data_IF_164025214221
#
_entry.id   IF_164025214221
#
_cell.length_a   1.000
_cell.length_b   1.000
_cell.length_c   1.000
_cell.angle_alpha   90.00
_cell.angle_beta   90.00
_cell.angle_gamma   90.00
#
_symmetry.space_group_name_H-M   'P 1'
#
loop_
_entity.id
_entity.type
_entity.pdbx_description
1 polymer ?
#
# COMPACT_ATOMS: atom_id res chain seq x y z
N UNK A 1 -8.78 11.69 -1.90
CA UNK A 1 -9.17 11.69 -0.51
C UNK A 1 -9.49 9.83 -0.71
N UNK A 2 -9.40 9.13 0.45
CA UNK A 2 -9.45 7.37 0.29
C UNK A 2 -9.23 6.88 1.13
N UNK A 3 -9.33 5.81 0.66
CA UNK A 3 -8.98 4.35 2.01
C UNK A 3 -7.37 3.98 2.00
N UNK A 4 -6.93 3.68 2.97
CA UNK A 4 -5.54 3.07 2.64
C UNK A 4 -5.35 2.19 3.45
N UNK A 5 -5.79 1.01 3.24
CA UNK A 5 -6.63 0.33 2.56
C UNK A 5 -7.62 -0.03 3.03
N UNK A 6 -8.84 -0.40 2.72
CA UNK A 6 -9.81 -1.17 3.00
C UNK A 6 -10.00 -2.52 3.09
N UNK A 7 -10.84 -3.61 3.37
CA UNK A 7 -10.73 -4.94 2.89
C UNK A 7 -11.88 -5.43 2.98
N UNK A 8 -12.23 -6.47 2.44
CA UNK A 8 -13.69 -7.41 2.24
C UNK A 8 -14.02 -8.20 3.43
N UNK A 9 -12.96 -8.22 4.65
CA UNK A 9 -13.09 -9.29 5.70
C UNK A 9 -13.95 -8.62 6.70
N UNK A 10 -14.46 -7.17 6.63
CA UNK A 10 -14.39 -6.53 7.83
C UNK A 10 -15.95 -5.92 7.53
N UNK A 11 -16.24 -6.01 6.31
CA UNK A 11 -17.74 -4.77 5.88
C UNK A 11 -18.36 -5.78 4.62
N UNK A 12 -19.58 -5.74 4.57
CA UNK A 12 -20.20 -6.36 3.28
C UNK A 12 -19.93 -5.06 1.95
N UNK A 13 -19.28 -5.65 1.05
CA UNK A 13 -19.34 -4.99 -0.15
C UNK A 13 -20.33 -3.95 -0.51
N UNK A 14 -21.52 -3.92 -0.16
CA UNK A 14 -22.56 -2.86 -0.63
C UNK A 14 -22.48 -1.88 0.61
N UNK A 15 -21.94 -1.99 1.62
CA UNK A 15 -21.99 -1.09 2.82
C UNK A 15 -20.60 -0.02 2.17
N UNK A 16 -19.17 -0.93 1.59
CA UNK A 16 -18.03 -0.30 1.25
C UNK A 16 -18.31 0.84 -0.13
N UNK A 17 -19.28 -0.10 -0.93
CA UNK A 17 -19.80 1.12 -2.02
C UNK A 17 -20.44 1.83 -2.00
N UNK A 18 -21.65 1.79 -1.11
CA UNK A 18 -22.27 2.72 -0.13
C UNK A 18 -21.46 4.24 0.31
N UNK A 19 -20.14 3.81 0.90
CA UNK A 19 -19.71 4.77 1.62
C UNK A 19 -18.84 5.32 0.45
N UNK A 20 -18.17 4.80 -0.28
CA UNK A 20 -17.25 5.29 -1.05
C UNK A 20 -18.08 6.23 -2.41
N UNK A 21 -19.10 5.75 -2.36
CA UNK A 21 -19.94 6.47 -3.49
C UNK A 21 -20.47 7.92 -2.87
N UNK A 22 -20.83 8.13 -1.42
CA UNK A 22 -21.26 8.97 -0.16
C UNK A 22 -20.04 10.45 -0.37
N UNK A 23 -18.38 9.41 -0.51
CA UNK A 23 -17.48 10.33 -0.38
C UNK A 23 -16.70 10.42 -1.60
N UNK A 24 -17.49 9.98 -2.59
CA UNK A 24 -17.62 10.84 -4.07
C UNK A 24 -18.13 11.68 -4.43
N UNK A 25 -19.80 11.27 -4.38
CA UNK A 25 -20.55 12.66 -4.23
C UNK A 25 -20.33 13.88 -3.41
N UNK A 26 -19.73 13.60 -1.84
CA UNK A 26 -19.33 15.14 -0.96
C UNK A 26 -17.96 15.65 -1.49
N UNK A 27 -17.12 15.01 -2.30
CA UNK A 27 -15.83 15.23 -2.48
C UNK A 27 -15.42 15.56 -4.14
N UNK A 28 -16.60 16.08 -4.85
CA UNK A 28 -16.72 15.99 -6.20
C UNK A 28 -16.13 15.77 -7.17
N UNK A 29 -16.25 13.86 -7.10
CA UNK A 29 -14.88 13.07 -7.75
C UNK A 29 -13.74 12.87 -7.65
N UNK A 30 -13.22 13.37 -6.33
CA UNK A 30 -11.74 13.08 -5.76
C UNK A 30 -11.94 11.98 -4.72
N UNK A 31 -12.32 11.16 -4.98
CA UNK A 31 -12.43 10.04 -4.11
C UNK A 31 -11.71 8.41 -4.61
N UNK A 32 -10.46 8.08 -3.87
CA UNK A 32 -10.20 6.53 -4.27
C UNK A 32 -10.24 5.44 -3.58
N UNK A 33 -10.98 4.32 -3.64
CA UNK A 33 -11.38 3.57 -3.22
C UNK A 33 -9.80 2.50 -3.35
N UNK A 34 -9.09 2.81 -2.22
CA UNK A 34 -8.17 2.07 -2.01
C UNK A 34 -7.98 0.37 -1.40
N UNK A 35 -8.40 -0.58 -1.65
CA UNK A 35 -8.52 -1.94 -1.13
C UNK A 35 -7.44 -2.89 -1.10
N UNK A 36 -7.45 -3.79 -0.09
CA UNK A 36 -6.26 -4.75 -0.05
C UNK A 36 -7.23 -5.91 0.38
N UNK A 37 -6.14 -7.24 0.88
CA UNK A 37 -6.65 -8.23 1.55
C UNK A 37 -6.93 -8.04 2.86
N UNK A 38 -6.43 -6.92 3.85
CA UNK A 38 -6.68 -6.97 5.23
C UNK A 38 -5.63 -7.75 5.80
N UNK A 39 -4.78 -7.93 5.58
CA UNK A 39 -3.70 -8.64 6.63
C UNK A 39 -4.17 -8.48 8.07
N UNK A 40 -3.08 -7.73 8.87
CA UNK A 40 -3.42 -7.58 10.04
C UNK A 40 -4.31 -6.79 10.88
N UNK A 41 -5.05 -6.29 9.61
CA UNK A 41 -6.81 -5.64 10.43
C UNK A 41 -7.27 -6.78 10.41
N UNK A 42 -7.66 -7.68 9.61
CA UNK A 42 -8.61 -9.57 9.64
C UNK A 42 -7.92 -9.61 10.89
N UNK A 43 -6.28 -9.95 10.83
CA UNK A 43 -6.16 -10.72 12.46
C UNK A 43 -5.88 -10.24 14.00
N UNK A 44 -6.36 -8.54 14.04
CA UNK A 44 -6.45 -8.29 15.25
C UNK A 44 -7.90 -8.79 15.49
N UNK A 45 -8.72 -8.91 14.57
CA UNK A 45 -10.12 -9.36 14.58
C UNK A 45 -10.82 -10.82 14.79
N UNK A 46 -9.73 -11.37 14.58
CA UNK A 46 -9.34 -13.41 14.77
C UNK A 46 -9.88 -14.21 13.40
N UNK A 47 -9.81 -13.19 12.28
CA UNK A 47 -9.81 -13.63 11.01
C UNK A 47 -8.98 -13.75 10.08
N UNK A 48 -8.79 -14.92 9.11
CA UNK A 48 -8.02 -14.79 7.95
C UNK A 48 -8.33 -13.48 7.24
N UNK A 49 -7.39 -13.35 6.32
CA UNK A 49 -7.29 -12.30 5.59
C UNK A 49 -8.19 -12.60 4.41
N UNK A 50 -8.44 -11.84 3.04
CA UNK A 50 -9.29 -12.49 2.20
C UNK A 50 -8.24 -13.55 0.93
N UNK A 51 -8.97 -13.88 0.32
CA UNK A 51 -8.30 -14.98 -0.89
C UNK A 51 -8.02 -13.75 -1.99
N UNK A 52 -6.97 -13.93 -2.97
CA UNK A 52 -6.81 -12.97 -4.23
C UNK A 52 -8.38 -13.03 -5.09
N UNK A 53 -9.00 -14.23 -4.73
CA UNK A 53 -10.28 -14.43 -5.66
C UNK A 53 -11.08 -13.78 -4.91
N UNK A 54 -11.34 -14.06 -3.06
CA UNK A 54 -12.30 -13.16 -2.48
C UNK A 54 -11.83 -11.54 -2.78
N UNK A 55 -10.78 -10.87 -2.67
CA UNK A 55 -10.81 -9.59 -2.89
C UNK A 55 -11.28 -9.25 -4.92
N UNK A 56 -10.54 -9.85 -5.65
CA UNK A 56 -11.24 -10.40 -6.90
C UNK A 56 -12.68 -9.51 -7.21
N UNK A 57 -13.41 -10.83 -6.41
CA UNK A 57 -14.75 -10.64 -6.56
C UNK A 57 -15.62 -9.46 -5.69
N UNK A 58 -14.90 -9.03 -4.81
CA UNK A 58 -15.21 -7.92 -4.17
C UNK A 58 -15.08 -6.98 -4.46
N UNK A 59 -14.30 -6.57 -5.58
CA UNK A 59 -13.78 -4.98 -6.33
C UNK A 59 -14.95 -5.35 -7.29
N UNK A 60 -14.94 -6.46 -7.78
CA UNK A 60 -16.05 -6.48 -9.55
C UNK A 60 -17.27 -5.96 -9.04
N UNK A 61 -17.79 -6.77 -7.63
CA UNK A 61 -19.24 -6.30 -7.14
C UNK A 61 -19.18 -4.97 -6.88
N UNK A 62 -18.10 -4.40 -5.87
CA UNK A 62 -17.93 -2.87 -5.62
C UNK A 62 -18.19 -1.94 -6.53
N UNK A 63 -17.49 -2.19 -8.06
CA UNK A 63 -17.68 -1.39 -8.89
C UNK A 63 -19.39 -1.88 -9.94
N UNK A 64 -19.45 -2.66 -9.51
CA UNK A 64 -20.97 -3.22 -10.36
C UNK A 64 -21.66 -1.95 -9.64
N UNK A 65 -22.10 -2.02 -8.48
CA UNK A 65 -22.58 -0.76 -6.89
C UNK A 65 -22.15 0.31 -8.12
N UNK A 66 -21.33 0.69 -8.07
CA UNK A 66 -20.99 1.87 -8.64
C UNK A 66 -21.53 2.25 -10.13
N UNK A 67 -21.41 1.46 -11.19
CA UNK A 67 -21.99 1.47 -12.40
C UNK A 67 -23.77 1.27 -11.88
N UNK A 68 -24.66 1.60 -10.90
CA UNK A 68 -25.84 1.88 -10.79
C UNK A 68 -26.42 0.31 -11.40
N UNK A 69 -25.88 -0.68 -10.83
CA UNK A 69 -25.80 -2.24 -11.49
C UNK A 69 -26.75 -2.76 -10.33
N UNK A 70 -27.57 -4.06 -10.53
CA UNK A 70 -28.19 -4.82 -9.61
C UNK A 70 -27.17 -5.84 -9.64
N UNK A 71 -26.58 -6.10 -8.47
CA UNK A 71 -26.12 -7.48 -7.67
C UNK A 71 -26.91 -9.28 -7.76
N UNK A 72 -26.36 -10.17 -7.39
CA UNK A 72 -27.08 -11.42 -6.90
C UNK A 72 -26.88 -11.70 -5.64
N UNK A 73 -27.63 -11.23 -4.42
CA UNK A 73 -27.08 -11.62 -3.19
C UNK A 73 -28.22 -12.78 -2.62
N UNK A 74 -28.08 -14.07 -2.70
CA UNK A 74 -28.61 -15.34 -2.42
C UNK A 74 -29.72 -14.95 -3.31
N UNK A 75 -31.07 -14.70 -2.92
CA UNK A 75 -32.16 -15.07 -4.06
C UNK A 75 -32.59 -14.00 -4.55
N UNK A 76 -32.05 -12.54 -3.98
CA UNK A 76 -32.40 -11.22 -3.70
C UNK A 76 -31.77 -10.88 -4.93
N UNK A 77 -32.20 -9.57 -5.84
CA UNK A 77 -31.42 -8.82 -6.75
C UNK A 77 -31.43 -7.30 -5.72
N UNK A 78 -29.85 -7.36 -5.66
CA UNK A 78 -29.45 -6.07 -4.61
C UNK A 78 -29.03 -4.79 -5.50
N UNK A 79 -29.66 -3.43 -5.72
CA UNK A 79 -29.30 -2.55 -6.25
C UNK A 79 -29.19 -1.48 -5.22
N UNK A 80 -28.19 -0.84 -5.02
CA UNK A 80 -28.10 0.64 -4.24
C UNK A 80 -28.74 1.93 -5.54
N UNK A 81 -29.78 1.73 -4.74
CA UNK A 81 -30.82 2.87 -5.76
C UNK A 81 -30.05 4.14 -5.89
N UNK A 82 -29.82 4.66 -4.73
CA UNK A 82 -29.48 6.48 -4.82
C UNK A 82 -27.85 6.50 -5.36
N UNK A 83 -27.19 5.35 -5.86
CA UNK A 83 -25.90 5.44 -6.88
C UNK A 83 -26.37 5.41 -7.99
N UNK A 84 -26.79 6.59 -8.35
CA UNK A 84 -26.78 7.18 -9.81
C UNK A 84 -25.52 7.47 -10.80
N UNK A 85 -25.12 6.67 -11.69
CA UNK A 85 -23.77 6.90 -12.35
C UNK A 85 -23.53 8.42 -13.11
N UNK A 86 -24.82 8.68 -13.53
CA UNK A 86 -24.79 10.01 -14.49
C UNK A 86 -24.79 10.48 -13.43
N UNK A 87 -24.80 10.97 -12.29
CA UNK A 87 -24.80 11.85 -11.33
C UNK A 87 -23.34 12.01 -10.45
N UNK A 88 -23.24 10.04 -9.99
CA UNK A 88 -22.07 10.38 -9.04
C UNK A 88 -21.00 9.27 -10.04
N UNK A 89 -19.59 9.87 -10.77
CA UNK A 89 -19.21 9.33 -11.45
C UNK A 89 -18.08 8.17 -10.93
N UNK A 90 -18.10 6.55 -11.43
CA UNK A 90 -17.92 5.59 -10.59
C UNK A 90 -16.39 5.82 -10.13
N UNK A 91 -16.47 5.13 -8.88
CA UNK A 91 -14.78 5.32 -7.61
C UNK A 91 -13.90 4.75 -8.27
N UNK A 92 -12.79 5.48 -8.86
CA UNK A 92 -11.15 4.67 -8.76
C UNK A 92 -11.18 3.90 -7.92
N UNK A 93 -10.74 2.23 -8.22
CA UNK A 93 -10.31 1.06 -7.16
C UNK A 93 -8.61 1.43 -7.46
N UNK A 94 -8.37 0.91 -6.62
CA UNK A 94 -6.65 1.24 -6.11
C UNK A 94 -6.25 -0.20 -5.13
N UNK A 95 -5.60 -1.01 -5.80
CA UNK A 95 -5.14 -2.52 -5.45
C UNK A 95 -4.23 -2.16 -4.20
N UNK A 96 -3.78 -1.94 -3.08
CA UNK A 96 -2.52 -2.61 -2.43
C UNK A 96 -2.48 -3.66 -2.50
N UNK A 97 -0.94 -4.06 -2.98
CA UNK A 97 -0.78 -5.36 -3.44
C UNK A 97 0.98 -5.78 -3.22
N UNK A 98 1.51 -7.00 -2.89
CA UNK A 98 2.74 -7.39 -2.26
C UNK A 98 3.34 -8.12 -3.24
N UNK A 99 2.55 -9.22 -3.66
CA UNK A 99 2.77 -10.46 -4.10
C UNK A 99 2.28 -10.91 -5.57
N UNK A 100 2.87 -11.65 -6.60
CA UNK A 100 2.93 -11.53 -7.96
C UNK A 100 1.64 -11.50 -8.24
N UNK A 101 1.11 -12.72 -7.84
CA UNK A 101 -0.70 -13.05 -8.20
C UNK A 101 -1.60 -12.29 -7.86
N UNK A 102 -1.40 -11.25 -6.71
CA UNK A 102 -2.40 -9.95 -6.57
C UNK A 102 -2.37 -9.02 -7.36
N UNK A 103 -0.57 -8.80 -7.75
CA UNK A 103 -0.06 -7.93 -8.88
C UNK A 103 -1.30 -7.80 -9.59
N UNK A 104 -0.77 -9.58 -10.42
CA UNK A 104 -1.89 -10.06 -11.69
C UNK A 104 -2.78 -9.45 -11.80
N UNK A 105 -3.81 -10.09 -10.38
CA UNK A 105 -5.13 -10.04 -10.62
C UNK A 105 -5.88 -8.27 -10.46
N UNK A 106 -4.63 -7.67 -10.03
CA UNK A 106 -5.46 -6.16 -9.84
C UNK A 106 -4.78 -5.10 -11.18
N UNK A 107 -4.00 -6.10 -12.40
CA UNK A 107 -3.63 -5.42 -13.47
C UNK A 107 -5.03 -6.17 -13.96
N UNK A 108 -6.15 -6.93 -13.89
CA UNK A 108 -7.05 -7.53 -14.80
C UNK A 108 -8.51 -6.68 -14.52
N UNK A 109 -8.87 -6.03 -13.10
CA UNK A 109 -9.69 -5.68 -12.50
C UNK A 109 -10.01 -4.32 -11.91
N UNK A 110 -8.77 -3.61 -11.73
CA UNK A 110 -8.77 -2.20 -11.39
C UNK A 110 -8.49 -1.17 -12.26
N UNK A 111 -8.47 0.25 -12.12
CA UNK A 111 -7.84 1.33 -12.37
C UNK A 111 -6.63 1.62 -12.11
N UNK A 112 -6.35 1.49 -10.83
CA UNK A 112 -4.82 1.72 -10.03
C UNK A 112 -4.48 0.36 -9.85
N UNK A 113 -3.21 0.58 -9.80
CA UNK A 113 -2.32 -0.51 -8.84
C UNK A 113 -1.48 -0.32 -7.80
N UNK A 114 -0.88 -0.08 -6.74
CA UNK A 114 0.17 0.40 -5.95
C UNK A 114 0.79 -0.75 -4.76
N UNK A 115 2.03 -0.83 -5.47
CA UNK A 115 2.93 -1.53 -4.58
C UNK A 115 3.17 -1.48 -3.43
N UNK A 116 3.21 -2.64 -2.30
CA UNK A 116 3.61 -1.97 -1.06
C UNK A 116 4.90 -3.63 -0.83
N UNK A 117 5.68 -2.97 -1.65
CA UNK A 117 6.84 -3.86 -1.10
C UNK A 117 8.02 -3.64 -0.85
N UNK A 118 8.02 -2.17 -0.25
CA UNK A 118 9.28 -1.42 0.29
C UNK A 118 9.57 -0.44 -0.63
N UNK A 119 10.43 0.23 -0.23
CA UNK A 119 11.39 1.28 -1.02
C UNK A 119 12.73 1.19 -1.78
N UNK A 120 12.99 -0.41 -1.77
CA UNK A 120 13.94 -0.48 -2.48
C UNK A 120 13.77 -0.83 -4.30
N UNK A 121 14.49 -0.19 -5.16
CA UNK A 121 14.90 -0.35 -6.13
C UNK A 121 14.47 -1.96 -6.51
N UNK A 122 14.84 -2.17 -6.23
CA UNK A 122 14.85 -3.86 -6.91
C UNK A 122 13.82 -4.16 -6.66
N UNK A 123 13.17 -4.10 -5.28
CA UNK A 123 11.62 -4.53 -5.23
C UNK A 123 11.03 -4.15 -6.07
N UNK A 124 10.80 -2.77 -6.20
CA UNK A 124 9.51 -2.06 -6.86
C UNK A 124 10.13 -2.41 -8.16
N UNK A 125 11.05 -2.71 -8.80
CA UNK A 125 11.61 -3.10 -10.42
C UNK A 125 10.88 -4.41 -10.58
N UNK A 126 11.18 -5.10 -9.55
CA UNK A 126 10.80 -6.38 -9.51
C UNK A 126 9.04 -6.45 -9.93
N UNK A 127 8.12 -5.25 -9.11
CA UNK A 127 6.71 -5.25 -8.98
C UNK A 127 6.24 -4.10 -10.02
N UNK A 128 7.02 -3.52 -10.92
CA UNK A 128 6.67 -3.68 -12.27
C UNK A 128 6.79 -3.74 -12.97
N UNK A 129 8.06 -5.08 -13.33
CA UNK A 129 7.90 -5.97 -14.25
C UNK A 129 6.73 -6.98 -13.86
N UNK A 130 6.90 -7.38 -13.02
CA UNK A 130 5.44 -8.05 -12.83
C UNK A 130 4.26 -7.86 -13.08
N UNK A 131 3.97 -6.80 -13.65
CA UNK A 131 2.84 -5.83 -13.63
C UNK A 131 2.60 -5.63 -15.06
N UNK A 132 3.77 -5.06 -15.52
CA UNK A 132 4.43 -5.11 -17.10
C UNK A 132 3.67 -6.20 -17.97
N UNK A 133 4.31 -6.97 -17.98
CA UNK A 133 4.66 -8.57 -18.23
C UNK A 133 2.79 -9.21 -18.17
N UNK A 134 2.54 -9.03 -17.47
CA UNK A 134 1.10 -9.22 -16.98
C UNK A 134 0.01 -8.70 -18.00
N UNK A 135 0.15 -7.19 -18.03
CA UNK A 135 -0.33 -6.48 -18.57
C UNK A 135 -0.08 -6.60 -20.12
N UNK A 136 0.74 -7.08 -20.69
CA UNK A 136 0.90 -7.24 -22.00
C UNK A 136 0.32 -8.60 -22.09
N UNK A 137 0.40 -9.84 -21.12
CA UNK A 137 0.11 -11.07 -21.55
C UNK A 137 -1.45 -10.92 -21.43
N UNK A 138 -2.42 -9.82 -20.64
CA UNK A 138 -4.10 -9.73 -21.02
C UNK A 138 -4.25 -9.12 -22.50
N UNK A 139 -3.74 -8.65 -22.99
CA UNK A 139 -3.87 -7.50 -23.75
C UNK A 139 -4.45 -6.22 -23.88
N UNK A 140 -3.70 -5.54 -22.23
CA UNK A 140 -4.41 -4.46 -21.93
C UNK A 140 -3.27 -3.71 -22.25
N UNK A 141 -3.40 -1.86 -22.08
CA UNK A 141 -2.35 -0.88 -23.09
C UNK A 141 -1.92 -0.34 -21.38
N UNK A 142 -0.75 -0.45 -21.21
CA UNK A 142 -0.01 0.63 -20.28
C UNK A 142 -0.53 1.81 -19.73
N UNK A 143 -1.06 2.31 -20.62
CA UNK A 143 -1.53 4.01 -20.42
C UNK A 143 -3.59 3.84 -19.66
N UNK A 144 -3.47 2.26 -20.12
CA UNK A 144 -5.16 2.45 -19.25
C UNK A 144 -5.95 2.04 -17.72
N UNK A 145 -4.15 1.53 -17.46
CA UNK A 145 -3.64 1.53 -16.08
C UNK A 145 -2.96 2.24 -15.27
N UNK A 146 -3.16 2.82 -14.23
CA UNK A 146 -2.42 3.85 -12.68
C UNK A 146 -1.39 2.90 -12.10
N UNK A 147 -0.37 2.68 -12.29
CA UNK A 147 1.10 2.03 -11.08
C UNK A 147 1.24 2.81 -10.53
N UNK A 148 1.18 2.76 -9.40
CA UNK A 148 2.25 3.58 -8.26
C UNK A 148 2.44 2.82 -7.33
N UNK A 149 3.11 3.52 -5.95
CA UNK A 149 3.89 2.18 -4.69
C UNK A 149 3.47 3.38 -3.29
N UNK A 150 3.30 2.56 -2.65
CA UNK A 150 3.20 2.91 -0.81
C UNK A 150 4.94 2.97 -0.86
N UNK A 151 5.61 4.24 -0.66
CA UNK A 151 7.01 4.23 -0.15
C UNK A 151 7.33 4.46 1.08
N UNK A 152 8.07 4.13 1.67
CA UNK A 152 8.67 4.34 3.22
C UNK A 152 9.89 5.29 3.14
N UNK A 153 9.24 6.69 3.59
CA UNK A 153 10.52 7.54 3.49
C UNK A 153 10.43 8.76 4.13
N UNK A 154 11.61 8.65 5.07
CA UNK A 154 11.92 9.75 6.07
C UNK A 154 12.85 10.61 5.74
N UNK A 155 12.62 12.06 5.36
CA UNK A 155 13.75 13.06 5.20
C UNK A 155 13.76 13.41 6.31
N UNK A 156 15.40 13.59 6.85
CA UNK A 156 15.74 13.93 8.21
C UNK A 156 17.50 14.15 7.91
N UNK A 157 17.59 15.36 8.19
CA UNK A 157 19.19 15.55 8.44
C UNK A 157 20.10 14.85 8.81
N UNK A 158 19.13 14.55 10.31
CA UNK A 158 19.69 13.13 11.58
C UNK A 158 19.63 11.77 11.06
N UNK A 159 20.30 11.34 9.74
CA UNK A 159 20.36 9.67 9.17
C UNK A 159 19.80 8.31 11.02
N UNK A 160 20.70 9.04 11.47
CA UNK A 160 20.56 8.24 13.18
C UNK A 160 18.88 8.28 13.35
N UNK A 161 18.48 9.41 13.54
CA UNK A 161 16.57 9.82 13.76
C UNK A 161 16.17 9.06 12.87
N UNK A 162 16.40 9.22 11.43
CA UNK A 162 15.97 8.90 10.27
C UNK A 162 15.32 7.20 10.52
N UNK A 163 16.52 6.46 10.37
CA UNK A 163 16.96 5.17 10.79
C UNK A 163 15.75 4.76 12.09
N UNK A 164 15.87 5.11 13.15
CA UNK A 164 15.10 4.84 14.01
C UNK A 164 13.52 5.03 13.60
N UNK A 165 13.17 6.10 13.16
CA UNK A 165 11.54 6.29 12.70
C UNK A 165 11.38 5.26 11.41
N UNK A 166 12.54 4.79 11.04
CA UNK A 166 11.68 3.92 9.50
C UNK A 166 12.11 2.54 10.03
N UNK A 167 12.48 2.04 11.16
CA UNK A 167 12.40 0.87 12.05
C UNK A 167 11.00 0.72 12.30
N UNK A 168 10.18 1.55 12.78
CA UNK A 168 8.90 1.43 13.01
C UNK A 168 8.33 1.08 12.17
N UNK A 169 8.44 1.73 10.64
CA UNK A 169 7.80 1.56 9.29
C UNK A 169 8.11 0.38 8.47
N UNK A 170 9.11 -0.16 8.85
CA UNK A 170 9.56 -1.20 8.43
C UNK A 170 8.96 -2.59 9.07
N UNK A 171 9.34 -2.27 10.65
CA UNK A 171 8.09 -3.58 11.58
C UNK A 171 6.36 -3.47 10.88
N UNK A 172 5.91 -2.33 10.32
CA UNK A 172 4.35 -2.49 9.84
C UNK A 172 4.86 -3.35 8.57
N UNK A 173 5.68 -3.43 7.95
CA UNK A 173 5.60 -3.92 6.11
C UNK A 173 6.69 -4.97 6.20
N UNK A 174 7.60 -5.08 6.86
CA UNK A 174 8.47 -6.16 6.86
C UNK A 174 8.09 -7.85 6.98
N UNK A 175 6.73 -7.89 7.28
CA UNK A 175 5.98 -9.23 7.44
C UNK A 175 5.86 -9.42 5.83
N UNK A 176 5.95 -8.82 4.82
CA UNK A 176 5.35 -8.69 3.29
C UNK A 176 6.65 -9.47 3.05
N UNK A 177 7.77 -8.63 3.21
CA UNK A 177 9.47 -9.68 2.94
C UNK A 177 9.32 -11.32 3.67
N UNK A 178 9.17 -11.06 4.81
CA UNK A 178 9.29 -12.40 5.71
C UNK A 178 7.67 -13.08 5.21
N UNK A 179 6.91 -13.44 4.25
CA UNK A 179 6.01 -14.11 3.97
C UNK A 179 6.56 -15.71 3.52
N UNK A 180 6.46 -16.88 4.24
CA UNK A 180 6.35 -17.90 3.84
C UNK A 180 6.56 -18.32 2.05
N UNK A 181 7.15 -18.22 1.61
CA UNK A 181 7.42 -18.53 -0.13
C UNK A 181 8.19 -17.50 -0.63
N UNK A 182 7.92 -15.77 -0.25
CA UNK A 182 8.74 -14.91 -0.93
C UNK A 182 10.19 -15.13 -1.70
N UNK A 183 9.93 -14.82 -3.04
CA UNK A 183 11.73 -15.06 -3.61
C UNK A 183 12.36 -14.12 -2.86
N UNK A 184 13.29 -15.12 -2.63
CA UNK A 184 14.32 -14.29 -1.88
C UNK A 184 15.65 -13.79 -2.79
N UNK A 185 15.70 -14.61 -3.98
CA UNK A 185 16.64 -14.62 -4.90
C UNK A 185 17.35 -13.59 -5.53
N UNK A 186 16.45 -12.24 -5.48
CA UNK A 186 16.94 -10.82 -5.88
C UNK A 186 17.18 -10.00 -4.14
N UNK A 187 17.52 -10.84 -3.45
CA UNK A 187 17.64 -9.79 -2.20
C UNK A 187 19.47 -9.97 -2.15
N UNK A 188 19.89 -8.78 -1.37
CA UNK A 188 21.43 -8.71 -1.06
C UNK A 188 21.54 -10.49 -0.11
N UNK A 189 22.78 -11.16 -0.25
CA UNK A 189 23.23 -11.84 0.65
C UNK A 189 23.09 -11.75 1.99
N UNK A 190 23.19 -10.75 2.24
CA UNK A 190 22.63 -10.51 3.95
C UNK A 190 21.67 -10.04 4.31
N UNK A 191 20.45 -9.56 3.16
CA UNK A 191 19.12 -9.75 3.39
C UNK A 191 18.43 -11.15 3.78
N UNK A 192 19.44 -12.26 2.75
CA UNK A 192 18.88 -13.42 2.47
C UNK A 192 18.80 -14.40 3.74
N UNK A 193 19.70 -14.22 4.67
CA UNK A 193 19.86 -14.40 6.64
C UNK A 193 18.98 -13.96 7.27
N UNK A 194 18.40 -12.62 6.92
CA UNK A 194 17.19 -12.16 8.07
C UNK A 194 15.87 -12.43 7.22
N UNK A 195 15.56 -12.69 5.93
CA UNK A 195 14.42 -13.63 5.52
C UNK A 195 14.05 -14.62 6.31
N UNK A 196 14.70 -15.52 6.70
CA UNK A 196 14.71 -16.65 7.22
C UNK A 196 14.87 -17.00 8.25
N UNK A 197 15.35 -15.80 9.16
CA UNK A 197 14.77 -15.50 10.39
C UNK A 197 13.07 -15.04 11.01
N UNK A 198 13.11 -14.22 10.17
CA UNK A 198 11.71 -12.82 10.00
C UNK A 198 10.70 -14.50 10.10
N UNK A 199 11.04 -15.52 8.77
CA UNK A 199 9.66 -16.18 8.59
C UNK A 199 9.51 -17.24 10.13
N UNK A 200 10.13 -17.32 10.61
CA UNK A 200 10.12 -18.47 11.78
C UNK A 200 9.69 -17.62 13.14
N UNK A 201 9.80 -16.16 13.38
CA UNK A 201 9.93 -15.58 14.76
C UNK A 201 8.51 -14.52 14.59
N UNK A 202 7.73 -14.19 13.44
CA UNK A 202 7.62 -12.79 13.73
C UNK A 202 6.37 -12.77 14.29
N UNK A 203 6.25 -11.41 15.22
CA UNK A 203 5.02 -11.66 16.25
C UNK A 203 3.83 -10.29 15.62
N UNK A 204 3.03 -11.14 15.34
CA UNK A 204 2.06 -10.65 14.81
C UNK A 204 0.64 -9.93 16.02
N UNK A 205 1.14 -10.26 17.28
CA UNK A 205 0.34 -9.53 17.94
C UNK A 205 0.53 -8.15 18.23
N UNK A 206 2.01 -7.48 18.23
CA UNK A 206 2.91 -6.37 18.33
C UNK A 206 2.78 -5.54 17.44
N UNK A 207 2.55 -6.12 15.68
CA UNK A 207 2.55 -5.62 14.34
C UNK A 207 2.61 -4.46 14.08
N UNK A 208 2.00 -3.63 14.86
CA UNK A 208 1.72 -1.96 15.58
C UNK A 208 2.28 -1.22 16.34
N UNK A 209 2.89 -2.22 17.48
CA UNK A 209 3.83 -1.76 18.53
C UNK A 209 5.09 -1.85 18.45
N UNK A 210 5.77 -0.53 19.29
CA UNK A 210 7.02 -0.42 19.38
C UNK A 210 7.82 -1.42 20.67
N UNK A 211 6.81 -2.79 20.40
CA UNK A 211 6.97 -3.46 21.54
C UNK A 211 7.22 -4.88 21.30
N UNK A 212 7.28 -5.01 19.71
CA UNK A 212 7.34 -6.15 18.94
C UNK A 212 9.01 -6.79 19.43
N UNK A 213 8.59 -8.01 19.82
CA UNK A 213 10.43 -8.48 19.35
C UNK A 213 10.87 -8.93 18.12
N UNK A 214 10.24 -8.59 17.36
CA UNK A 214 10.74 -9.17 16.13
C UNK A 214 11.35 -7.75 15.34
N UNK A 215 11.24 -6.33 16.22
CA UNK A 215 12.42 -5.00 15.37
C UNK A 215 13.64 -5.51 15.87
N UNK A 216 14.05 -6.12 16.99
CA UNK A 216 15.41 -6.57 16.90
C UNK A 216 16.03 -7.05 16.47
N UNK A 217 15.58 -7.82 15.22
CA UNK A 217 16.16 -9.04 13.92
C UNK A 217 16.48 -7.62 12.63
N UNK A 218 15.79 -6.53 13.40
CA UNK A 218 15.75 -5.86 11.66
C UNK A 218 17.21 -4.45 12.30
N UNK A 219 18.42 -4.86 11.14
CA UNK A 219 19.59 -4.27 11.24
C UNK A 219 19.25 -2.68 10.68
N UNK A 220 20.08 -1.81 10.96
CA UNK A 220 20.13 -0.54 10.09
C UNK A 220 20.49 -0.65 8.57
N UNK A 221 21.21 -1.88 8.34
CA UNK A 221 21.28 -2.15 6.44
C UNK A 221 20.16 -2.44 5.91
N UNK A 222 19.12 -3.52 6.79
CA UNK A 222 18.17 -3.77 6.00
C UNK A 222 16.93 -2.76 6.35
N UNK A 223 16.75 -1.69 7.19
CA UNK A 223 16.69 -0.38 6.93
C UNK A 223 16.81 0.75 6.34
N UNK A 224 17.68 0.51 5.70
CA UNK A 224 18.75 1.57 4.79
C UNK A 224 18.02 1.13 3.54
N UNK A 225 18.25 -0.30 3.04
CA UNK A 225 17.69 -1.37 1.44
C UNK A 225 16.32 -0.35 1.81
N UNK A 226 15.11 -1.15 2.63
CA UNK A 226 13.95 -1.34 2.17
C UNK A 226 13.05 -0.09 2.22
N UNK A 227 13.88 1.10 2.84
CA UNK A 227 12.93 2.24 3.46
C UNK A 227 14.02 3.44 2.53
N UNK A 228 13.61 4.69 2.43
CA UNK A 228 14.24 5.55 1.84
C UNK A 228 14.76 6.55 2.82
N UNK A 229 15.56 6.67 3.65
CA UNK A 229 15.73 7.35 5.10
C UNK A 229 17.02 7.72 5.43
N UNK A 230 16.48 9.13 5.30
CA UNK A 230 18.06 10.15 5.59
C UNK A 230 18.13 11.29 4.56
N UNK A 231 19.03 12.07 4.62
CA UNK A 231 19.28 13.45 4.18
C UNK A 231 18.39 13.98 2.71
N UNK A 232 18.00 14.87 2.58
CA UNK A 232 16.92 15.53 1.32
C UNK A 232 17.84 15.11 -0.01
N UNK A 233 19.21 15.19 -0.09
CA UNK A 233 20.11 14.38 -1.10
C UNK A 233 19.65 12.85 -1.22
N UNK A 234 19.62 12.36 -0.43
CA UNK A 234 19.54 11.04 -0.57
C UNK A 234 17.91 10.38 -0.73
N UNK A 235 17.34 11.29 -0.67
CA UNK A 235 15.66 11.07 -0.37
C UNK A 235 15.72 11.37 -2.10
N UNK A 236 16.27 12.62 -2.50
CA UNK A 236 15.99 13.07 -4.12
C UNK A 236 17.06 11.61 -4.71
N UNK A 237 17.81 10.88 -4.61
CA UNK A 237 18.69 10.00 -5.43
C UNK A 237 17.87 9.10 -5.30
N UNK A 238 17.33 8.65 -4.47
CA UNK A 238 16.47 7.17 -4.45
C UNK A 238 15.31 7.35 -4.82
N UNK A 239 14.55 8.18 -4.72
CA UNK A 239 13.32 8.61 -5.39
C UNK A 239 13.20 8.99 -6.70
N UNK A 240 13.93 9.31 -7.25
CA UNK A 240 14.24 9.64 -8.83
C UNK A 240 14.19 8.53 -9.39
N UNK A 241 15.09 7.19 -8.86
CA UNK A 241 15.26 6.01 -9.18
C UNK A 241 13.53 5.59 -9.33
N UNK A 242 12.88 5.39 -8.26
CA UNK A 242 11.87 5.19 -8.40
C UNK A 242 10.91 5.37 -9.03
N UNK A 243 11.26 6.69 -9.62
CA UNK A 243 10.18 7.70 -10.49
C UNK A 243 10.44 6.81 -12.12
N UNK A 244 11.52 6.90 -11.99
CA UNK A 244 12.52 6.22 -13.99
C UNK A 244 11.50 5.04 -13.84
N UNK A 245 11.54 4.33 -13.11
CA UNK A 245 10.63 3.13 -13.40
C UNK A 245 9.28 3.15 -13.91
N UNK A 246 9.14 4.35 -14.19
CA UNK A 246 7.47 4.74 -14.62
C UNK A 246 6.38 4.37 -13.34
N UNK A 247 6.41 5.06 -12.43
CA UNK A 247 5.47 5.36 -11.44
C UNK A 247 4.57 6.91 -11.69
N UNK A 248 3.11 6.16 -11.91
CA UNK A 248 2.22 7.16 -12.05
C UNK A 248 1.59 8.20 -10.70
N UNK A 249 2.07 7.75 -9.89
CA UNK A 249 1.52 8.06 -8.52
C UNK A 249 2.65 7.12 -7.13
N UNK A 250 2.51 7.81 -6.10
CA UNK A 250 3.44 7.83 -4.93
C UNK A 250 2.36 7.69 -3.83
N UNK A 251 2.70 6.96 -3.01
CA UNK A 251 1.91 7.43 -1.54
C UNK A 251 3.03 6.95 -0.43
N UNK A 252 2.99 8.49 -0.12
CA UNK A 252 4.31 8.74 0.84
C UNK A 252 3.75 8.47 2.26
N UNK A 253 4.71 7.23 2.96
CA UNK A 253 4.82 6.58 4.22
C UNK A 253 5.62 7.40 5.11
N UNK A 254 5.13 8.68 5.41
CA UNK A 254 5.82 9.16 6.38
C UNK A 254 6.41 8.69 7.75
N UNK A 255 7.07 9.07 8.76
CA UNK A 255 7.49 8.69 10.33
C UNK A 255 6.44 10.40 11.44
N UNK A 256 6.71 9.60 12.61
CA UNK A 256 7.46 10.73 13.37
C UNK A 256 8.24 10.32 14.13
N UNK A 257 9.64 11.22 14.99
CA UNK A 257 9.96 11.07 15.88
C UNK A 257 9.36 10.71 17.76
N UNK A 258 8.27 10.98 17.08
CA UNK A 258 7.02 11.06 18.58
C UNK A 258 6.81 10.14 18.62
N UNK A 259 6.26 9.34 19.53
CA UNK A 259 5.50 8.25 19.24
C UNK A 259 3.93 8.79 20.09
N UNK A 260 3.93 9.23 21.56
CA UNK A 260 2.58 9.84 22.02
C UNK A 260 3.46 11.13 22.80
N UNK A 261 2.35 11.91 23.36
CA UNK A 261 1.19 11.59 23.58
C UNK A 261 0.17 11.98 21.67
N UNK A 262 -0.83 11.24 21.43
CA UNK A 262 -1.17 11.66 19.64
C UNK A 262 -1.08 13.26 19.22
N UNK A 263 -1.46 13.90 20.53
CA UNK A 263 -1.37 15.34 19.69
C UNK A 263 0.08 16.29 19.22
N UNK A 264 0.96 15.33 19.97
CA UNK A 264 2.79 15.86 19.49
C UNK A 264 3.22 15.07 18.75
N UNK A 265 2.71 13.68 18.39
CA UNK A 265 3.02 12.59 17.04
C UNK A 265 2.23 13.39 16.33
N UNK A 266 0.96 13.61 15.94
CA UNK A 266 0.63 14.85 15.10
C UNK A 266 1.24 16.01 14.61
N UNK A 267 1.96 16.40 15.41
CA UNK A 267 2.84 17.68 14.81
C UNK A 267 4.06 17.29 14.75
N UNK A 268 4.82 16.52 14.56
CA UNK A 268 5.95 16.12 14.78
C UNK A 268 5.90 15.57 13.14
N UNK A 269 4.83 14.95 12.39
CA UNK A 269 4.74 14.25 11.39
C UNK A 269 4.25 15.00 10.50
N UNK A 270 3.80 16.62 10.86
CA UNK A 270 3.64 17.14 9.96
C UNK A 270 4.72 17.88 9.67
N UNK A 271 5.66 18.39 10.80
CA UNK A 271 7.16 18.97 10.77
C UNK A 271 8.16 17.98 9.75
N UNK A 272 8.20 16.78 10.06
CA UNK A 272 8.80 15.90 9.10
C UNK A 272 8.10 16.09 8.08
N UNK A 273 6.87 15.90 7.46
CA UNK A 273 6.21 16.04 5.94
C UNK A 273 7.07 17.52 5.39
N UNK A 274 6.97 18.35 6.15
CA UNK A 274 7.34 20.04 5.62
C UNK A 274 8.44 19.74 5.35
N UNK A 275 9.49 19.26 5.86
CA UNK A 275 11.31 19.11 5.19
C UNK A 275 10.89 18.55 3.73
N UNK A 276 10.34 16.88 3.33
CA UNK A 276 10.07 16.48 2.41
C UNK A 276 9.28 17.32 1.52
N UNK A 277 8.53 18.16 1.92
CA UNK A 277 7.50 18.93 1.19
C UNK A 277 8.39 20.31 0.53
N UNK A 278 9.11 20.52 1.28
CA UNK A 278 10.41 22.18 1.09
C UNK A 278 11.96 21.91 0.50
N UNK A 279 12.27 20.50 0.71
CA UNK A 279 13.56 20.44 0.11
C UNK A 279 13.68 18.92 -0.40
N UNK A 280 12.51 17.87 -1.18
CA UNK A 280 12.79 16.95 -1.80
C UNK A 280 11.33 17.20 -3.20
N UNK A 281 10.32 17.59 -2.56
CA UNK A 281 9.08 17.49 -3.44
C UNK A 281 9.41 18.25 -4.72
N UNK A 282 9.72 19.80 -4.84
CA UNK A 282 10.50 20.35 -5.64
C UNK A 282 11.66 20.13 -6.98
N UNK A 283 11.78 18.67 -6.09
CA UNK A 283 12.76 18.47 -7.13
C UNK A 283 11.94 17.58 -8.58
N UNK A 284 10.82 17.00 -8.11
CA UNK A 284 9.86 16.38 -9.16
C UNK A 284 9.10 17.18 -9.74
N UNK A 285 9.02 18.23 -10.86
CA UNK A 285 7.56 19.01 -10.76
C UNK A 285 7.60 19.00 -11.91
#
# INVERSE_FOLDING_TARGET
MGTGVTHPVTRATAVTASAMASLQEESDGRAICGIGRGDSSAAHIGKRQATTKELKDSIQTIQSYFRGESIDVGTMQSPIRWIDPDIIPPVPIDVACTGPKTIQMACEVSERVSFAVGSSYDRVSWAMDTALEHIQKIGRRRDEIRIGAYINLICDPDEKRAIGMARMLAGLVAHFTAMKNAPVDHLPPSLQKISNSLQTEYDMKNHSSEKGSHLDLIDDDFIDWFTISGSSEKCIDRLSGLIELGLDHIYLLGGSPVAEPRDARLRAMVDQTEIFADQVLPHFK
#
